data_IF_816846295672
#
_entry.id   IF_816846295672
#
_cell.length_a   1.000
_cell.length_b   1.000
_cell.length_c   1.000
_cell.angle_alpha   90.00
_cell.angle_beta   90.00
_cell.angle_gamma   90.00
#
_symmetry.space_group_name_H-M   'P 1'
#
loop_
_entity.id
_entity.type
_entity.pdbx_description
1 polymer ?
#
# COMPACT_ATOMS: atom_id res chain seq x y z
N UNK A 1 -9.21 15.02 12.69
CA UNK A 1 -7.92 14.80 10.98
C UNK A 1 -8.38 15.20 10.09
N UNK A 2 -7.58 15.08 8.98
CA UNK A 2 -8.50 15.79 7.54
C UNK A 2 -8.46 13.78 6.97
N UNK A 3 -9.95 14.03 6.09
CA UNK A 3 -10.28 13.41 5.25
C UNK A 3 -9.26 12.57 4.34
N UNK A 4 -9.41 10.60 4.55
CA UNK A 4 -8.46 10.27 3.69
C UNK A 4 -8.96 8.94 2.88
N UNK A 5 -9.10 9.04 1.75
CA UNK A 5 -9.23 8.20 0.79
C UNK A 5 -8.01 7.05 0.46
N UNK A 6 -9.25 5.71 0.83
CA UNK A 6 -7.86 4.10 0.39
C UNK A 6 -8.63 3.75 -0.84
N UNK A 7 -7.60 3.52 -2.07
CA UNK A 7 -8.45 3.10 -3.21
C UNK A 7 -7.28 2.13 -3.75
N UNK A 8 -7.84 0.57 -4.36
CA UNK A 8 -7.51 -0.64 -4.86
C UNK A 8 -8.96 -1.95 -4.56
N UNK A 9 -7.94 -2.26 -5.22
CA UNK A 9 -8.58 -4.12 -5.82
C UNK A 9 -8.65 -4.74 -4.15
N UNK A 10 -9.72 -5.00 -3.65
CA UNK A 10 -9.71 -6.58 -3.06
C UNK A 10 -9.31 -7.43 -3.66
N UNK A 11 -8.17 -8.67 -3.15
CA UNK A 11 -7.34 -9.95 -3.65
C UNK A 11 -8.03 -10.93 -2.28
N UNK A 12 -8.03 -11.96 -3.47
CA UNK A 12 -8.27 -13.47 -3.08
C UNK A 12 -6.93 -14.16 -3.37
N UNK A 13 -6.12 -14.18 -1.36
CA UNK A 13 -4.97 -14.42 -1.21
C UNK A 13 -5.45 -16.27 -1.04
N UNK A 14 -4.90 -16.79 -1.99
CA UNK A 14 -4.80 -18.56 -1.18
C UNK A 14 -3.28 -19.03 -1.04
N UNK A 15 -3.42 -19.88 0.09
CA UNK A 15 -2.45 -20.30 0.73
C UNK A 15 -2.63 -22.09 0.69
N UNK A 16 -1.18 -22.51 0.60
CA UNK A 16 -1.45 -24.00 0.59
C UNK A 16 -1.85 -24.40 1.58
N UNK A 17 -2.78 -25.36 1.44
CA UNK A 17 -3.51 -26.06 2.93
C UNK A 17 -4.49 -25.22 3.00
N UNK A 18 -4.98 -24.26 3.36
CA UNK A 18 -5.91 -22.90 3.92
C UNK A 18 -6.52 -22.64 2.85
N UNK A 19 -7.54 -22.49 2.93
CA UNK A 19 -9.08 -21.64 2.57
C UNK A 19 -9.13 -19.97 1.70
N UNK A 20 -9.29 -19.79 0.97
CA UNK A 20 -9.34 -18.66 0.57
C UNK A 20 -9.64 -17.59 0.90
N UNK A 21 -8.85 -16.30 1.56
CA UNK A 21 -9.31 -15.41 2.46
C UNK A 21 -9.23 -14.29 1.71
N UNK A 22 -9.80 -13.03 2.11
CA UNK A 22 -9.36 -11.30 2.21
C UNK A 22 -8.21 -10.89 2.10
N UNK A 23 -7.53 -10.13 0.77
CA UNK A 23 -6.25 -9.48 1.30
C UNK A 23 -6.20 -8.46 0.27
N UNK A 24 -4.55 -7.94 0.22
CA UNK A 24 -4.84 -7.12 -0.83
C UNK A 24 -4.33 -5.72 0.19
N UNK A 25 -3.82 -4.89 -0.31
CA UNK A 25 -3.20 -3.26 0.01
C UNK A 25 -4.14 -2.85 0.94
N UNK A 26 -5.62 -3.09 0.20
CA UNK A 26 -6.83 -2.07 0.78
C UNK A 26 -7.01 -2.24 1.82
N UNK A 27 -7.06 -4.13 2.21
CA UNK A 27 -7.74 -5.07 2.95
C UNK A 27 -7.18 -4.91 4.61
N UNK A 28 -5.15 -4.81 4.33
CA UNK A 28 -4.28 -4.71 5.03
C UNK A 28 -4.35 -3.14 5.85
N UNK A 29 -4.39 -2.20 4.50
CA UNK A 29 -4.27 -0.81 5.31
C UNK A 29 -5.88 -0.60 6.02
N UNK A 30 -6.62 -0.80 6.04
CA UNK A 30 -7.94 -0.95 6.14
C UNK A 30 -7.83 -1.25 8.01
N UNK A 31 -7.18 -2.24 8.16
CA UNK A 31 -6.96 -2.96 8.80
C UNK A 31 -5.93 -2.44 10.00
N UNK A 32 -4.99 -1.47 9.45
CA UNK A 32 -3.90 -0.52 9.77
C UNK A 32 -4.64 0.36 10.75
N UNK A 33 -5.81 1.15 9.55
CA UNK A 33 -6.50 1.98 9.99
C UNK A 33 -7.31 2.07 11.30
N UNK A 34 -8.01 1.02 11.57
CA UNK A 34 -9.27 0.45 12.43
C UNK A 34 -8.32 0.41 13.87
N UNK A 35 -6.89 -0.05 13.65
CA UNK A 35 -5.76 0.04 14.86
C UNK A 35 -5.26 1.59 15.89
N UNK A 36 -4.72 1.72 14.46
CA UNK A 36 -4.04 3.10 14.62
C UNK A 36 -4.70 4.20 14.74
N UNK A 37 -6.45 4.55 14.34
CA UNK A 37 -6.74 5.61 13.83
C UNK A 37 -8.31 5.47 13.56
N UNK A 38 -8.98 4.68 14.38
CA UNK A 38 -10.16 4.23 14.78
C UNK A 38 -10.95 6.01 14.65
N UNK A 39 -10.49 6.67 14.74
CA UNK A 39 -11.21 7.93 14.76
C UNK A 39 -10.72 8.93 14.01
N UNK A 40 -9.89 8.30 12.49
CA UNK A 40 -9.87 8.84 11.45
C UNK A 40 -11.50 8.79 10.46
N UNK A 41 -11.16 10.42 9.72
CA UNK A 41 -12.15 10.07 8.19
C UNK A 41 -11.71 9.62 7.27
N UNK A 42 -11.89 8.07 7.27
CA UNK A 42 -11.42 7.16 5.93
C UNK A 42 -12.32 6.78 5.19
N UNK A 43 -12.32 7.01 4.19
CA UNK A 43 -13.48 5.86 2.88
C UNK A 43 -12.35 4.95 2.50
N UNK A 44 -12.67 3.89 2.58
CA UNK A 44 -12.43 2.55 1.45
C UNK A 44 -13.37 2.38 0.15
N UNK A 45 -12.54 2.60 -0.64
CA UNK A 45 -13.01 2.20 -2.23
C UNK A 45 -12.71 1.20 -3.14
N UNK A 46 -13.47 0.32 -3.45
CA UNK A 46 -12.84 -1.24 -3.92
C UNK A 46 -13.34 -1.71 -4.69
N UNK A 47 -13.02 -2.58 -5.15
CA UNK A 47 -14.07 -3.35 -5.89
C UNK A 47 -13.11 -5.05 -6.16
N UNK A 48 -13.72 -6.24 -6.30
CA UNK A 48 -13.90 -7.57 -6.76
C UNK A 48 -14.98 -8.23 -7.76
N UNK A 49 -14.85 -9.39 -8.39
CA UNK A 49 -15.86 -10.20 -9.10
C UNK A 49 -17.19 -10.67 -7.78
N UNK A 50 -18.20 -10.09 -8.58
CA UNK A 50 -19.19 -10.03 -7.70
C UNK A 50 -19.54 -11.79 -6.95
N UNK A 51 -19.15 -12.84 -7.74
CA UNK A 51 -19.12 -13.91 -7.40
C UNK A 51 -18.33 -14.20 -5.86
N UNK A 52 -17.18 -13.22 -5.96
CA UNK A 52 -16.36 -13.72 -4.49
C UNK A 52 -16.71 -12.27 -3.21
N UNK A 53 -17.91 -11.06 -3.94
CA UNK A 53 -18.05 -10.54 -2.97
C UNK A 53 -18.35 -10.71 -1.48
N UNK A 54 -18.97 -12.31 -1.10
CA UNK A 54 -19.20 -12.72 0.08
C UNK A 54 -18.38 -12.92 0.89
N UNK A 55 -17.18 -13.82 0.01
CA UNK A 55 -15.73 -13.88 0.51
C UNK A 55 -15.06 -12.42 1.09
N UNK A 56 -15.05 -11.42 0.20
CA UNK A 56 -14.01 -10.46 0.56
C UNK A 56 -14.38 -9.36 1.25
N UNK A 57 -15.74 -9.20 0.87
CA UNK A 57 -16.51 -7.81 1.73
C UNK A 57 -16.37 -7.80 3.23
N UNK A 58 -17.43 -8.90 3.34
CA UNK A 58 -17.61 -8.51 4.99
C UNK A 58 -16.36 -8.10 6.18
N UNK A 59 -15.18 -9.33 5.68
CA UNK A 59 -14.37 -9.24 6.01
C UNK A 59 -13.54 -7.95 6.56
N UNK A 60 -13.70 -7.05 5.18
CA UNK A 60 -13.52 -5.33 5.24
C UNK A 60 -14.28 -4.46 6.38
N UNK A 61 -15.90 -5.13 6.21
CA UNK A 61 -17.08 -4.44 6.90
C UNK A 61 -16.46 -4.39 8.03
N UNK A 62 -16.03 -5.55 9.05
CA UNK A 62 -15.59 -5.79 10.15
C UNK A 62 -14.93 -4.41 10.56
N UNK A 63 -14.03 -3.87 10.28
CA UNK A 63 -13.02 -2.76 10.59
C UNK A 63 -14.11 -1.29 10.55
N UNK A 64 -14.94 -1.26 10.18
CA UNK A 64 -16.25 -0.21 10.70
C UNK A 64 -15.90 1.02 9.91
N UNK A 65 -15.18 1.01 8.83
CA UNK A 65 -14.95 2.11 8.07
C UNK A 65 -15.87 2.22 6.87
N UNK A 66 -15.97 3.64 7.07
CA UNK A 66 -17.06 4.01 5.10
C UNK A 66 -16.41 2.89 4.23
N UNK A 67 -17.15 2.11 3.56
CA UNK A 67 -17.27 1.56 1.93
C UNK A 67 -17.86 2.17 1.32
N UNK A 68 -17.11 1.99 -0.26
CA UNK A 68 -17.60 2.15 -1.71
C UNK A 68 -16.99 0.77 -2.47
N UNK A 69 -18.14 -0.04 -2.53
CA UNK A 69 -17.79 -1.17 -3.12
C UNK A 69 -18.68 -1.52 -4.55
N UNK A 70 -17.75 -1.41 -6.08
CA UNK A 70 -17.85 -1.93 -6.87
C UNK A 70 -17.94 -3.30 -7.44
N UNK A 71 -18.52 -4.19 -8.44
CA UNK A 71 -18.27 -5.09 -9.00
C UNK A 71 -17.12 -5.02 -10.24
N UNK A 72 -16.19 -5.64 -10.09
CA UNK A 72 -15.57 -5.89 -11.28
C UNK A 72 -15.50 -7.32 -11.93
N UNK A 73 -15.01 -7.61 -13.04
CA UNK A 73 -15.08 -8.61 -14.30
C UNK A 73 -14.34 -9.84 -13.54
N UNK A 74 -12.79 -9.73 -13.03
CA UNK A 74 -12.67 -10.43 -12.26
C UNK A 74 -11.75 -9.98 -10.53
N UNK A 75 -11.61 -10.78 -10.25
CA UNK A 75 -11.03 -10.73 -8.69
C UNK A 75 -9.35 -10.68 -8.76
N UNK A 76 -8.86 -9.88 -8.46
CA UNK A 76 -7.01 -10.05 -8.57
C UNK A 76 -6.70 -11.06 -7.55
N UNK A 77 -6.36 -12.26 -7.62
CA UNK A 77 -5.55 -13.30 -6.99
C UNK A 77 -4.12 -13.76 -7.16
N UNK A 78 -3.56 -14.16 -5.63
CA UNK A 78 -2.27 -14.88 -5.47
C UNK A 78 -2.37 -16.01 -4.57
N UNK A 79 -1.49 -16.93 -5.28
CA UNK A 79 -1.19 -17.71 -4.14
C UNK A 79 0.17 -18.08 -3.74
N UNK A 80 0.44 -18.64 -3.03
CA UNK A 80 1.75 -18.74 -1.87
C UNK A 80 1.89 -19.72 -1.62
N UNK A 81 3.22 -20.42 -1.92
CA UNK A 81 3.30 -21.65 -1.09
C UNK A 81 4.93 -21.98 -0.73
N UNK A 82 5.71 -22.21 0.35
CA UNK A 82 6.92 -22.39 0.59
C UNK A 82 7.59 -23.37 0.01
N UNK A 83 8.59 -22.97 -0.41
CA UNK A 83 9.80 -23.78 -0.56
C UNK A 83 11.26 -23.75 -0.19
N UNK A 84 11.00 -24.41 0.28
CA UNK A 84 12.16 -24.61 2.34
C UNK A 84 11.69 -23.34 2.91
N UNK A 85 12.76 -22.24 3.33
CA UNK A 85 12.34 -21.23 4.24
C UNK A 85 11.60 -20.25 3.31
N UNK A 86 12.00 -20.19 1.52
CA UNK A 86 11.25 -19.17 0.50
C UNK A 86 10.03 -19.39 0.29
N UNK A 87 9.64 -18.05 0.60
CA UNK A 87 7.86 -17.71 0.42
C UNK A 87 7.88 -17.60 -1.19
N UNK A 88 7.38 -18.28 -1.95
CA UNK A 88 6.90 -18.11 -3.70
C UNK A 88 5.54 -17.95 -3.93
N UNK A 89 5.43 -16.96 -4.57
CA UNK A 89 3.86 -16.21 -4.91
C UNK A 89 3.76 -15.96 -6.31
N UNK A 90 2.58 -16.53 -6.83
CA UNK A 90 1.93 -16.54 -8.05
C UNK A 90 0.95 -15.25 -8.39
N UNK A 91 0.60 -15.06 -9.25
CA UNK A 91 -0.49 -14.06 -10.09
C UNK A 91 -1.26 -15.00 -10.50
N UNK A 92 -2.95 -15.33 -10.04
CA UNK A 92 -3.33 -16.77 -10.64
C UNK A 92 -4.89 -15.88 -10.94
N UNK A 93 -4.96 -14.53 -10.91
CA UNK A 93 -5.85 -13.60 -12.07
C UNK A 93 -5.48 -12.23 -11.54
N UNK A 94 -5.60 -11.48 -12.44
CA UNK A 94 -5.27 -9.95 -12.62
C UNK A 94 -6.51 -9.26 -12.40
N UNK A 95 -6.58 -8.57 -11.15
CA UNK A 95 -7.99 -7.88 -11.26
C UNK A 95 -8.25 -6.91 -12.68
N UNK A 96 -9.21 -6.22 -12.34
CA UNK A 96 -9.63 -4.82 -13.61
C UNK A 96 -8.62 -3.82 -13.26
N UNK A 97 -7.75 -3.26 -14.33
CA UNK A 97 -6.84 -2.22 -13.66
C UNK A 97 -8.23 -0.84 -13.94
N UNK A 98 -7.96 0.29 -12.69
CA UNK A 98 -8.48 0.99 -12.49
C UNK A 98 -8.30 2.54 -13.73
N UNK A 99 -9.43 2.94 -13.92
CA UNK A 99 -9.35 3.38 -15.25
C UNK A 99 -9.49 5.40 -15.08
N UNK A 100 -8.79 6.20 -15.82
CA UNK A 100 -9.70 7.44 -15.66
C UNK A 100 -11.31 8.13 -15.33
N UNK A 101 -11.96 6.97 -15.89
CA UNK A 101 -13.33 7.16 -15.98
C UNK A 101 -13.90 6.69 -14.64
N UNK A 102 -13.27 5.61 -14.11
CA UNK A 102 -13.55 5.48 -12.61
C UNK A 102 -13.31 6.65 -11.64
N UNK A 103 -12.00 6.81 -11.92
CA UNK A 103 -11.63 7.98 -11.21
C UNK A 103 -12.53 9.61 -10.95
N UNK A 104 -12.92 9.90 -12.32
CA UNK A 104 -14.10 10.67 -12.55
C UNK A 104 -15.65 10.64 -12.61
N UNK A 105 -15.69 9.12 -12.87
CA UNK A 105 -17.21 8.45 -12.09
C UNK A 105 -17.21 8.74 -10.83
N UNK A 106 -17.61 7.52 -10.51
CA UNK A 106 -18.07 7.03 -9.22
C UNK A 106 -16.80 7.48 -7.81
N UNK A 107 -15.41 6.39 -8.15
CA UNK A 107 -14.61 7.36 -7.11
C UNK A 107 -14.78 8.54 -6.77
N UNK A 108 -14.90 9.55 -7.84
CA UNK A 108 -14.50 11.07 -7.13
C UNK A 108 -16.08 11.23 -6.42
N UNK A 109 -17.45 10.31 -6.42
CA UNK A 109 -18.52 10.98 -6.36
C UNK A 109 -18.01 10.30 -4.99
N UNK A 110 -17.52 9.09 -4.55
CA UNK A 110 -17.16 8.08 -3.31
C UNK A 110 -16.41 9.23 -2.39
N UNK A 111 -15.15 9.57 -2.61
CA UNK A 111 -14.02 10.11 -1.95
C UNK A 111 -14.37 11.31 -1.73
N UNK A 112 -15.28 12.33 -2.52
CA UNK A 112 -15.51 13.97 -2.60
C UNK A 112 -14.17 14.67 -2.39
N UNK A 113 -13.83 15.25 -1.82
CA UNK A 113 -12.43 16.20 -2.13
C UNK A 113 -11.91 15.59 -0.77
N UNK A 114 -11.40 14.61 -0.58
CA UNK A 114 -10.69 13.90 0.29
C UNK A 114 -8.78 14.05 -0.77
N UNK A 115 -8.51 15.14 0.50
CA UNK A 115 -7.08 15.43 0.13
C UNK A 115 -5.89 14.66 0.07
N UNK A 116 -5.84 13.19 0.53
CA UNK A 116 -5.05 12.41 0.95
C UNK A 116 -5.59 11.43 0.29
N UNK A 117 -4.63 10.74 -0.77
CA UNK A 117 -5.08 9.14 -1.17
C UNK A 117 -4.18 8.22 -1.16
N UNK A 118 -4.38 7.09 -0.37
CA UNK A 118 -3.20 5.74 -0.42
C UNK A 118 -3.76 4.99 -1.67
N UNK A 119 -3.11 5.05 -2.49
CA UNK A 119 -2.82 3.85 -3.47
C UNK A 119 -2.49 2.52 -3.23
N UNK A 120 -3.21 1.55 -3.33
CA UNK A 120 -3.51 0.11 -2.90
C UNK A 120 -2.78 -0.79 -3.97
N UNK A 121 -2.19 -0.23 -4.98
CA UNK A 121 -1.52 -1.17 -5.98
C UNK A 121 -0.81 -2.51 -5.89
N UNK A 122 -1.26 -3.82 -6.43
CA UNK A 122 -0.26 -4.54 -5.92
C UNK A 122 0.50 -5.22 -7.19
N UNK A 123 -0.27 -4.62 -8.72
CA UNK A 123 1.22 -4.91 -9.55
C UNK A 123 0.73 -3.66 -10.38
N UNK A 124 1.91 -3.44 -11.29
CA UNK A 124 1.87 -2.27 -12.16
C UNK A 124 0.61 -2.18 -13.21
N UNK A 125 -0.53 -2.82 -13.45
CA UNK A 125 -1.62 -3.39 -14.43
C UNK A 125 -2.50 -2.60 -13.41
N UNK A 126 -2.65 -2.47 -11.86
CA UNK A 126 -3.54 -2.41 -11.55
C UNK A 126 -3.68 -0.45 -11.48
N UNK A 127 -3.18 0.25 -11.59
CA UNK A 127 -3.29 1.68 -11.75
C UNK A 127 -2.30 2.73 -12.93
N UNK A 128 -2.27 2.35 -13.82
CA UNK A 128 -1.91 2.56 -14.70
C UNK A 128 -0.96 4.51 -14.82
N UNK A 129 -0.43 4.82 -15.22
CA UNK A 129 -0.23 6.23 -15.24
C UNK A 129 -1.16 7.45 -14.83
N UNK A 130 -2.16 7.12 -16.22
CA UNK A 130 -2.93 8.06 -16.58
C UNK A 130 -4.22 7.82 -15.66
N UNK A 131 -4.22 6.72 -14.64
CA UNK A 131 -5.19 6.56 -13.73
C UNK A 131 -4.54 7.39 -12.56
N UNK A 132 -3.41 7.45 -11.97
CA UNK A 132 -2.72 8.39 -11.35
C UNK A 132 -3.20 9.32 -11.31
N UNK A 133 -2.87 9.92 -12.91
CA UNK A 133 -2.98 11.30 -13.13
C UNK A 133 -4.13 11.60 -12.99
N UNK A 134 -5.55 11.20 -13.26
CA UNK A 134 -6.38 11.55 -12.94
C UNK A 134 -6.73 12.03 -11.74
N UNK A 135 -5.87 10.77 -10.48
CA UNK A 135 -6.58 11.21 -9.08
C UNK A 135 -5.64 12.02 -9.21
N UNK A 136 -4.40 12.60 -9.36
CA UNK A 136 -3.91 13.68 -8.93
C UNK A 136 -4.60 14.70 -9.38
N UNK A 137 -4.96 15.02 -10.61
CA UNK A 137 -5.97 16.63 -10.89
C UNK A 137 -6.64 17.08 -10.06
N UNK A 138 -7.20 16.47 -9.18
CA UNK A 138 -7.92 17.04 -7.95
C UNK A 138 -7.40 17.68 -6.87
N UNK A 139 -5.76 18.33 -7.05
CA UNK A 139 -4.78 18.39 -6.13
C UNK A 139 -4.34 17.03 -5.21
N UNK A 140 -5.12 16.32 -4.74
CA UNK A 140 -4.89 15.08 -3.77
C UNK A 140 -3.52 14.59 -3.70
N UNK A 141 -2.92 14.34 -2.70
CA UNK A 141 -1.49 13.84 -2.69
C UNK A 141 -1.92 12.55 -2.59
N UNK A 142 -0.99 11.94 -3.42
CA UNK A 142 -1.37 9.96 -3.38
C UNK A 142 0.04 10.01 -2.67
N UNK A 143 0.18 9.01 -1.58
CA UNK A 143 1.03 8.17 -1.45
C UNK A 143 1.08 6.22 -1.81
N UNK A 144 1.66 6.08 -2.37
CA UNK A 144 2.29 5.03 -3.21
C UNK A 144 2.93 3.53 -2.85
N UNK A 145 2.59 2.21 -2.93
CA UNK A 145 3.78 1.46 -2.53
C UNK A 145 4.49 1.23 -3.18
N UNK A 146 5.48 1.07 -3.14
CA UNK A 146 6.37 0.20 -4.32
C UNK A 146 5.93 -1.22 -5.24
N UNK A 147 5.33 -1.65 -4.63
CA UNK A 147 5.14 -3.39 -5.02
C UNK A 147 4.01 -2.81 -6.25
N UNK A 148 3.65 -1.96 -6.02
CA UNK A 148 2.50 -1.04 -7.40
C UNK A 148 3.44 -0.85 -8.54
N UNK A 149 4.55 -0.76 -8.38
CA UNK A 149 6.04 -0.03 -9.78
C UNK A 149 6.37 -1.54 -9.96
N UNK A 150 6.94 -2.40 -8.56
CA UNK A 150 8.38 -2.94 -9.25
C UNK A 150 7.13 -4.32 -10.17
N UNK A 151 6.44 -4.72 -9.42
CA UNK A 151 5.57 -6.26 -9.81
C UNK A 151 4.77 -6.31 -10.70
N UNK A 152 5.63 -7.01 -11.73
CA UNK A 152 4.68 -7.28 -13.06
C UNK A 152 3.27 -7.63 -12.93
N UNK A 153 2.06 -7.15 -13.89
CA UNK A 153 1.28 -7.79 -14.22
C UNK A 153 0.76 -8.85 -15.13
N UNK A 154 1.29 -9.76 -14.87
CA UNK A 154 1.27 -11.14 -15.15
C UNK A 154 1.21 -12.56 -14.89
N UNK A 155 0.26 -12.88 -15.45
CA UNK A 155 -0.31 -14.60 -14.79
C UNK A 155 0.98 -15.29 -14.82
N UNK A 156 0.96 -15.80 -13.67
CA UNK A 156 2.16 -17.07 -12.86
C UNK A 156 3.21 -16.40 -12.50
N UNK A 157 4.68 -17.06 -12.29
CA UNK A 157 5.47 -16.88 -10.84
C UNK A 157 5.69 -15.19 -10.61
N UNK A 158 5.16 -14.71 -10.04
CA UNK A 158 5.35 -13.30 -9.51
C UNK A 158 6.78 -12.78 -9.92
N UNK A 159 6.93 -11.23 -10.89
CA UNK A 159 8.02 -11.37 -11.61
C UNK A 159 8.50 -9.53 -11.07
N UNK A 160 9.40 -9.05 -10.71
CA UNK A 160 9.64 -7.48 -10.70
C UNK A 160 10.63 -7.21 -11.19
N UNK A 161 10.58 -6.38 -11.47
CA UNK A 161 11.06 -5.60 -13.02
C UNK A 161 11.58 -3.65 -13.03
N UNK A 162 12.12 -3.53 -13.38
CA UNK A 162 12.36 -1.60 -12.98
C UNK A 162 11.60 -1.20 -14.20
N UNK A 163 10.54 -1.82 -15.21
CA UNK A 163 10.43 -1.29 -16.77
C UNK A 163 9.02 -0.40 -16.12
N UNK A 164 9.32 0.84 -15.42
CA UNK A 164 8.54 1.31 -15.09
C UNK A 164 8.46 3.08 -16.21
N UNK A 165 7.42 3.62 -16.35
CA UNK A 165 7.53 4.55 -17.21
C UNK A 165 7.71 6.15 -16.16
N UNK A 166 8.71 6.68 -16.67
CA UNK A 166 8.83 7.81 -15.51
C UNK A 166 7.46 8.52 -15.32
N UNK A 167 6.19 8.82 -15.74
CA UNK A 167 5.12 9.43 -16.17
C UNK A 167 4.40 9.06 -14.42
N UNK A 168 4.70 7.14 -14.58
CA UNK A 168 3.81 7.07 -13.41
C UNK A 168 4.25 7.19 -11.98
N UNK A 169 5.79 7.90 -11.84
CA UNK A 169 6.38 8.71 -10.79
C UNK A 169 5.23 10.12 -10.85
N UNK A 170 4.86 10.79 -11.63
CA UNK A 170 4.90 12.14 -11.39
C UNK A 170 3.89 12.68 -11.10
N UNK A 171 2.90 11.77 -10.57
CA UNK A 171 1.72 12.11 -9.80
C UNK A 171 1.60 11.49 -8.05
N UNK A 172 2.64 11.08 -7.98
CA UNK A 172 3.26 10.27 -6.65
C UNK A 172 3.95 11.31 -5.68
N UNK A 173 2.62 11.92 -4.46
CA UNK A 173 3.91 12.63 -3.31
C UNK A 173 4.79 12.12 -2.75
N UNK A 174 4.08 10.84 -2.13
CA UNK A 174 5.37 9.64 -1.25
C UNK A 174 5.37 7.96 -1.96
N UNK A 175 6.09 8.11 -1.99
CA UNK A 175 6.25 6.16 -2.46
C UNK A 175 7.48 5.55 -1.19
N UNK A 176 7.14 4.76 -0.65
CA UNK A 176 7.28 3.42 0.06
C UNK A 176 7.85 2.02 -0.45
N UNK A 177 9.31 2.30 -0.38
CA UNK A 177 10.04 1.12 -0.88
C UNK A 177 10.48 0.43 0.41
N UNK A 178 10.63 -0.97 -0.05
CA UNK A 178 11.96 -1.75 0.57
C UNK A 178 13.01 -2.01 0.12
N UNK A 179 14.19 -2.56 0.79
CA UNK A 179 15.18 -2.08 0.13
C UNK A 179 15.31 -3.49 -1.13
N UNK A 180 14.80 -4.34 -1.17
CA UNK A 180 14.49 -5.24 -2.67
C UNK A 180 13.95 -4.44 -3.42
N UNK A 181 12.74 -3.62 -3.94
CA UNK A 181 12.17 -2.83 -4.44
C UNK A 181 12.95 -1.79 -4.65
N UNK A 182 13.34 -0.97 -3.91
CA UNK A 182 14.97 0.05 -4.44
C UNK A 182 15.70 -0.33 -5.36
N UNK A 183 16.39 -1.86 -5.07
CA UNK A 183 17.15 -2.30 -5.55
C UNK A 183 16.80 -2.21 -7.05
N UNK A 184 15.58 -3.15 -7.27
CA UNK A 184 15.15 -3.19 -8.65
C UNK A 184 14.54 -1.83 -9.52
N UNK A 185 14.17 -1.13 -8.97
CA UNK A 185 13.99 0.03 -9.15
C UNK A 185 15.04 1.33 -9.88
N UNK A 186 16.08 1.50 -8.96
CA UNK A 186 17.13 2.19 -9.58
C UNK A 186 18.36 1.37 -9.18
N UNK A 187 18.36 0.16 -8.89
CA UNK A 187 19.87 -0.43 -8.94
C UNK A 187 20.31 -0.17 -6.96
N UNK A 188 19.97 0.70 -6.58
CA UNK A 188 20.99 1.09 -5.21
C UNK A 188 19.93 1.38 -4.28
N UNK A 189 20.14 1.52 -2.87
CA UNK A 189 19.26 1.96 -1.83
C UNK A 189 19.92 3.31 -1.18
N UNK A 190 20.69 3.70 -2.14
CA UNK A 190 21.47 5.45 -2.00
C UNK A 190 20.71 6.38 -2.26
N UNK A 191 21.04 7.28 -1.33
CA UNK A 191 20.00 8.55 -1.42
C UNK A 191 19.86 8.97 -2.76
N UNK A 192 21.30 9.63 -3.10
CA UNK A 192 21.53 9.90 -5.02
C UNK A 192 20.59 9.60 -6.37
N UNK A 193 20.47 8.04 -5.69
CA UNK A 193 19.73 6.92 -6.72
C UNK A 193 18.41 7.04 -6.77
N UNK A 194 18.07 7.16 -5.50
CA UNK A 194 16.54 7.15 -4.57
C UNK A 194 15.88 8.71 -5.50
N UNK A 195 16.49 9.70 -5.50
CA UNK A 195 16.40 10.80 -6.26
C UNK A 195 15.76 10.88 -7.45
N UNK A 196 16.25 10.51 -8.45
CA UNK A 196 16.55 10.32 -9.65
C UNK A 196 14.85 9.91 -9.86
N UNK A 197 14.11 9.23 -9.04
CA UNK A 197 12.59 8.69 -9.11
C UNK A 197 11.78 10.01 -9.39
N UNK A 198 12.50 11.61 -8.81
CA UNK A 198 11.78 12.38 -9.17
C UNK A 198 10.29 12.56 -7.78
N UNK A 199 9.95 11.61 -7.11
CA UNK A 199 8.99 11.55 -5.97
C UNK A 199 9.70 12.56 -4.73
N UNK A 200 8.56 13.57 -4.59
CA UNK A 200 9.36 14.47 -3.50
C UNK A 200 9.57 14.00 -2.19
N UNK A 201 8.54 12.38 -2.19
CA UNK A 201 9.14 12.18 -0.39
C UNK A 201 9.14 10.55 -0.96
N UNK A 202 10.33 10.07 -0.70
CA UNK A 202 10.34 8.62 -0.99
C UNK A 202 11.57 8.21 0.39
N UNK A 203 10.26 6.58 1.13
CA UNK A 203 10.51 6.29 2.31
C UNK A 203 11.07 4.98 1.94
N UNK A 204 12.49 4.63 2.37
CA UNK A 204 12.91 3.54 2.47
C UNK A 204 12.88 2.33 3.80
N UNK A 205 12.00 1.69 4.02
CA UNK A 205 11.61 0.71 5.10
C UNK A 205 13.04 -0.38 4.79
N UNK A 206 13.88 -0.58 6.33
CA UNK A 206 15.02 -1.54 6.34
C UNK A 206 14.46 -2.30 7.07
N UNK A 207 13.52 -2.96 7.60
CA UNK A 207 12.81 -3.35 8.61
C UNK A 207 13.48 -2.93 10.18
N UNK A 208 13.85 -4.21 10.65
CA UNK A 208 14.61 -3.74 12.23
C UNK A 208 15.67 -2.68 12.14
N UNK A 209 16.54 -2.05 11.08
CA UNK A 209 17.57 -1.61 10.61
C UNK A 209 16.56 0.40 10.66
N UNK A 210 15.51 0.18 10.36
CA UNK A 210 14.62 1.66 10.74
C UNK A 210 14.26 1.95 8.91
N UNK A 211 14.50 3.81 8.95
CA UNK A 211 13.57 3.87 7.89
C UNK A 211 14.44 5.04 7.33
N UNK A 212 14.76 5.14 6.23
CA UNK A 212 15.39 6.06 5.45
C UNK A 212 14.30 6.90 4.86
N UNK A 213 14.04 8.60 5.17
CA UNK A 213 13.40 9.27 4.24
C UNK A 213 14.18 9.97 3.26
N UNK A 214 13.81 10.19 2.41
CA UNK A 214 15.02 10.89 1.30
C UNK A 214 13.68 11.46 1.02
N UNK A 215 14.34 13.04 0.28
CA UNK A 215 13.62 14.38 -0.26
C UNK A 215 14.48 14.98 -1.38
N UNK A 216 14.14 16.32 -1.98
CA UNK A 216 14.75 16.95 -2.53
C UNK A 216 16.20 17.29 -1.91
N UNK A 217 15.57 18.04 -0.82
CA UNK A 217 16.87 18.56 0.15
C UNK A 217 17.39 17.88 1.58
N UNK A 218 16.99 16.37 1.28
CA UNK A 218 17.58 15.83 2.50
C UNK A 218 17.45 13.91 2.48
N UNK A 219 18.39 13.85 3.03
CA UNK A 219 18.24 12.50 3.16
C UNK A 219 18.57 11.95 4.75
N UNK A 220 17.27 11.44 5.47
CA UNK A 220 17.44 11.05 6.77
C UNK A 220 17.10 10.19 7.49
N UNK A 221 17.89 9.38 8.21
CA UNK A 221 17.68 8.09 9.03
C UNK A 221 16.85 8.15 10.42
N UNK A 222 15.55 7.45 10.02
CA UNK A 222 14.83 6.89 11.18
C UNK A 222 14.98 5.78 12.04
N UNK A 223 15.79 5.60 13.20
CA UNK A 223 15.88 4.23 13.78
C UNK A 223 14.41 3.82 13.61
N UNK A 224 14.86 2.21 14.29
CA UNK A 224 13.60 1.30 14.22
C UNK A 224 13.57 1.31 15.64
N UNK A 225 11.95 1.45 16.30
CA UNK A 225 12.00 1.09 17.78
C UNK A 225 12.33 -0.17 18.15
N UNK A 226 12.84 -0.35 19.10
CA UNK A 226 13.84 -1.96 18.99
C UNK A 226 12.12 -2.61 19.81
N UNK A 227 12.09 -4.14 19.51
CA UNK A 227 10.91 -5.03 19.93
C UNK A 227 11.75 -6.04 20.29
N UNK A 228 11.63 -6.79 21.67
CA UNK A 228 12.57 -7.59 22.22
C UNK A 228 12.40 -8.63 22.53
N UNK A 229 10.54 -9.36 21.60
CA UNK A 229 10.26 -10.51 21.79
C UNK A 229 9.94 -10.74 19.98
N UNK A 230 9.91 -12.13 19.08
CA UNK A 230 9.59 -12.56 18.44
C UNK A 230 7.81 -11.88 17.82
N UNK A 231 8.50 -11.33 16.94
CA UNK A 231 6.91 -11.22 16.32
C UNK A 231 6.75 -11.41 14.71
N UNK A 232 5.35 -11.68 14.50
CA UNK A 232 5.09 -11.85 13.15
C UNK A 232 4.82 -10.42 12.16
N UNK A 233 6.29 -10.28 11.73
CA UNK A 233 6.10 -8.73 10.53
C UNK A 233 4.73 -8.56 9.35
N UNK A 234 4.23 -9.56 9.19
CA UNK A 234 3.19 -9.81 8.55
C UNK A 234 2.09 -8.38 8.55
N UNK A 235 2.50 -7.53 7.21
CA UNK A 235 1.39 -6.47 7.41
C UNK A 235 2.39 -5.30 8.25
N UNK A 236 3.54 -5.43 8.47
CA UNK A 236 3.76 -4.32 9.33
C UNK A 236 4.46 -3.39 8.53
N UNK A 237 4.87 -3.50 7.13
CA UNK A 237 4.96 -2.25 6.07
C UNK A 237 3.98 -1.69 5.66
N UNK A 238 1.99 -2.16 5.56
CA UNK A 238 0.87 -1.77 5.50
C UNK A 238 0.96 -0.91 6.98
N UNK A 239 0.81 -1.06 8.20
CA UNK A 239 0.89 -0.64 9.15
C UNK A 239 1.62 0.76 9.17
N UNK A 240 3.16 0.85 8.80
CA UNK A 240 4.01 1.69 9.02
C UNK A 240 3.41 3.16 7.74
N UNK A 241 2.81 2.33 6.66
CA UNK A 241 2.30 3.42 5.89
C UNK A 241 1.10 4.02 5.93
N UNK A 242 -0.18 3.23 6.80
CA UNK A 242 -0.59 4.10 7.04
C UNK A 242 -0.38 4.91 8.92
N UNK A 243 0.62 4.73 9.62
CA UNK A 243 1.12 5.65 10.70
C UNK A 243 1.55 6.83 9.86
N UNK A 244 2.52 6.69 8.75
CA UNK A 244 3.26 7.46 8.42
C UNK A 244 1.77 8.76 7.64
N UNK A 245 0.92 8.00 6.68
CA UNK A 245 -0.01 8.83 5.71
C UNK A 245 -0.75 9.99 6.91
N UNK A 246 -1.07 8.89 8.34
CA UNK A 246 -2.17 9.37 9.72
C UNK A 246 -1.43 10.71 9.98
N UNK A 247 -0.19 10.88 10.32
CA UNK A 247 1.05 11.99 10.34
C UNK A 247 1.07 13.31 9.65
N UNK A 248 1.07 12.74 8.41
CA UNK A 248 1.11 13.81 6.68
C UNK A 248 0.13 14.17 6.70
N UNK A 249 -1.06 13.61 7.05
CA UNK A 249 -2.06 14.28 6.65
C UNK A 249 -2.41 15.31 7.91
N UNK A 250 -1.71 15.20 9.55
CA UNK A 250 -2.17 15.93 10.27
C UNK A 250 -0.75 17.45 10.46
N UNK A 251 -0.23 17.18 8.90
CA UNK A 251 0.45 18.58 8.95
C UNK A 251 2.12 17.80 9.55
N UNK A 252 2.50 16.92 10.27
CA UNK A 252 3.76 16.66 10.12
C UNK A 252 4.50 16.36 8.86
N UNK A 253 5.89 16.81 9.43
CA UNK A 253 7.22 16.71 7.95
C UNK A 253 7.44 15.55 7.90
N UNK A 254 8.00 15.10 7.05
CA UNK A 254 8.02 13.70 6.52
C UNK A 254 9.17 12.88 7.52
N UNK A 255 10.10 13.36 7.71
CA UNK A 255 11.16 12.95 8.84
C UNK A 255 10.26 12.67 10.14
N UNK A 256 9.05 13.68 10.53
CA UNK A 256 8.33 13.93 11.77
C UNK A 256 7.63 12.26 11.73
N UNK A 257 6.95 12.52 10.45
CA UNK A 257 5.78 11.19 9.96
C UNK A 257 6.87 10.03 9.84
N UNK A 258 7.85 9.68 9.44
CA UNK A 258 8.39 8.55 9.59
C UNK A 258 8.87 8.12 11.09
N UNK A 259 9.18 8.80 11.89
CA UNK A 259 9.52 8.78 13.30
C UNK A 259 7.82 8.34 14.22
N UNK A 260 6.84 9.03 13.80
CA UNK A 260 5.59 8.30 14.64
C UNK A 260 5.10 7.08 14.02
N UNK A 261 5.39 6.64 12.68
CA UNK A 261 4.96 5.53 11.82
C UNK A 261 5.82 4.40 12.43
N UNK A 262 7.50 4.97 12.87
CA UNK A 262 8.52 3.76 13.37
C UNK A 262 7.49 2.84 14.88
N UNK A 263 7.44 4.11 15.79
CA UNK A 263 6.89 4.45 16.97
C UNK A 263 5.34 3.30 17.14
N UNK A 264 4.58 3.96 16.58
CA UNK A 264 2.79 3.32 16.43
C UNK A 264 3.61 1.73 15.66
N UNK A 265 4.31 1.61 14.24
CA UNK A 265 4.26 -0.05 14.01
C UNK A 265 4.94 -0.42 15.05
N UNK A 266 5.63 -0.70 16.03
CA UNK A 266 6.78 -0.88 17.06
C UNK A 266 5.73 -1.53 18.07
N UNK A 267 4.68 -0.33 18.19
CA UNK A 267 3.67 -0.26 19.65
C UNK A 267 2.52 -1.87 19.23
N UNK A 268 2.06 -1.46 17.68
CA UNK A 268 1.30 -2.92 17.42
C UNK A 268 1.80 -3.96 16.95
N UNK A 269 2.76 -4.16 16.84
CA UNK A 269 3.64 -5.50 16.11
C UNK A 269 3.97 -6.12 18.28
N UNK A 270 4.44 -5.21 19.09
CA UNK A 270 4.78 -5.24 20.71
C UNK A 270 3.26 -6.60 20.81
N UNK A 271 2.13 -5.46 20.97
CA UNK A 271 0.49 -5.99 21.33
C UNK A 271 0.00 -6.63 21.06
N UNK A 272 0.61 -7.42 18.95
CA UNK A 272 -0.15 -8.50 18.69
C UNK A 272 0.51 -9.67 19.54
N UNK A 273 -0.54 -10.75 19.95
CA UNK A 273 -0.71 -11.73 20.63
C UNK A 273 -0.30 -12.52 19.73
N UNK A 274 0.67 -13.62 19.59
CA UNK A 274 1.02 -14.73 18.55
C UNK A 274 -0.26 -15.79 18.80
N UNK A 275 -1.24 -15.59 18.93
CA UNK A 275 -2.36 -16.16 18.89
C UNK A 275 -3.77 -15.63 17.80
N UNK A 276 -3.20 -14.30 17.58
CA UNK A 276 -4.63 -13.11 17.15
C UNK A 276 -4.76 -13.56 15.30
#
# INVERSE_FOLDING_TARGET
>A
MPYVAVIGNLVKDVIEGAPPRAGGAVFHQARAFHRIAPEADVHLVTRCAADDRNLLVPPLEKFGLPLTWRPARETQAFSFHYEGESRVMEVDALGDPWTPDDIEGWVAQAIGDAPWVMVGALTRADFPPETLAALRAHGRQLLVDGQGFVRRGTLGPLVRDALVPPEAFASVRGLKLSESEARVLVGSTEPGDLRRLCVPEVVLTRGSQGTLVVTAESAEHVPAVPITEPVDPTGAGDTFWVAYLVARSNGALPVEAAHTASETTSAILASASPDA
#
